data_IF_059241507036
#
_entry.id   IF_059241507036
#
_cell.length_a   1.000
_cell.length_b   1.000
_cell.length_c   1.000
_cell.angle_alpha   90.00
_cell.angle_beta   90.00
_cell.angle_gamma   90.00
#
_symmetry.space_group_name_H-M   'P 1'
#
loop_
_entity.id
_entity.type
_entity.pdbx_description
1 polymer ?
#
# COMPACT_ATOMS: atom_id res chain seq x y z
N UNK A 1 -2.34 -8.51 -7.50
CA UNK A 1 -0.84 -8.38 -6.97
C UNK A 1 -0.59 -10.10 -8.16
N UNK A 2 0.63 -9.67 -8.36
CA UNK A 2 1.24 -10.80 -9.45
C UNK A 2 2.22 -11.43 -8.52
N UNK A 3 2.23 -12.85 -8.40
CA UNK A 3 2.77 -14.02 -8.05
C UNK A 3 3.83 -14.64 -9.19
N UNK A 4 5.12 -14.72 -8.49
CA UNK A 4 6.33 -14.60 -8.80
C UNK A 4 6.60 -15.95 -8.28
N UNK A 5 6.80 -17.31 -8.83
CA UNK A 5 7.68 -18.20 -8.54
C UNK A 5 9.32 -18.23 -8.96
N UNK A 6 9.79 -18.44 -7.43
CA UNK A 6 11.58 -18.23 -7.46
C UNK A 6 11.75 -19.43 -8.25
N UNK A 7 11.33 -20.67 -8.34
CA UNK A 7 12.25 -21.76 -8.50
C UNK A 7 11.90 -21.41 -10.18
N UNK A 8 10.70 -21.37 -11.08
CA UNK A 8 10.61 -21.43 -12.24
C UNK A 8 10.79 -20.19 -12.90
N UNK A 9 10.09 -18.99 -12.23
CA UNK A 9 10.63 -17.57 -12.63
C UNK A 9 9.03 -17.22 -13.24
N UNK A 10 7.97 -18.32 -13.58
CA UNK A 10 6.86 -18.00 -13.91
C UNK A 10 6.24 -16.82 -12.96
N UNK A 11 5.15 -15.65 -13.69
CA UNK A 11 4.71 -14.48 -13.21
C UNK A 11 3.14 -14.85 -13.37
N UNK A 12 2.02 -14.90 -12.33
CA UNK A 12 0.85 -15.06 -12.61
C UNK A 12 -0.53 -14.27 -11.24
N UNK A 13 -1.46 -14.57 -11.50
CA UNK A 13 -2.34 -13.94 -10.97
C UNK A 13 -2.28 -15.07 -9.46
N UNK A 14 -2.80 -14.31 -8.64
CA UNK A 14 -3.42 -15.59 -7.43
C UNK A 14 -4.51 -16.38 -7.21
N UNK A 15 -5.26 -16.63 -8.35
CA UNK A 15 -5.91 -17.86 -8.89
C UNK A 15 -5.70 -18.94 -9.75
N UNK A 16 -4.27 -18.32 -10.35
CA UNK A 16 -3.47 -19.35 -11.37
C UNK A 16 -2.83 -20.48 -10.27
N UNK A 17 -2.44 -20.14 -8.77
CA UNK A 17 -2.03 -20.36 -8.10
C UNK A 17 -2.58 -21.08 -7.02
N UNK A 18 -2.44 -22.60 -6.95
CA UNK A 18 -3.59 -23.51 -6.38
C UNK A 18 -2.97 -22.96 -4.72
N UNK A 19 -3.86 -22.89 -3.87
CA UNK A 19 -4.27 -22.57 -2.30
C UNK A 19 -3.41 -23.78 -1.91
N UNK A 20 -1.98 -24.02 -0.80
CA UNK A 20 -1.84 -25.05 -0.01
C UNK A 20 -2.34 -24.82 1.90
N UNK A 21 -1.88 -24.12 2.29
CA UNK A 21 -2.32 -23.90 3.63
C UNK A 21 -1.80 -22.26 4.47
N UNK A 22 -2.13 -21.77 5.23
CA UNK A 22 -1.83 -21.08 5.60
C UNK A 22 0.35 -20.85 6.26
N UNK A 23 1.03 -19.86 6.12
CA UNK A 23 2.20 -20.03 6.60
C UNK A 23 2.75 -19.87 8.23
N UNK A 24 1.21 -19.41 8.36
CA UNK A 24 1.31 -19.33 9.90
C UNK A 24 -0.02 -19.61 10.15
N UNK A 25 -0.50 -19.99 11.91
CA UNK A 25 -1.65 -20.40 12.29
C UNK A 25 -2.69 -19.08 12.77
N UNK A 26 -2.38 -18.26 12.11
CA UNK A 26 -3.10 -16.59 12.96
C UNK A 26 -2.61 -15.33 11.73
N UNK A 27 -1.61 -15.72 11.00
CA UNK A 27 -1.00 -14.29 9.87
C UNK A 27 -2.01 -14.96 8.23
N UNK A 28 -1.50 -13.53 8.22
CA UNK A 28 -2.07 -13.48 6.47
C UNK A 28 -1.45 -14.25 5.66
N UNK A 29 -0.29 -15.02 5.70
CA UNK A 29 0.39 -15.17 4.98
C UNK A 29 -0.15 -16.68 4.26
N UNK A 30 0.12 -16.81 3.18
CA UNK A 30 -0.09 -18.48 2.88
C UNK A 30 0.79 -19.16 2.01
N UNK A 31 0.95 -20.03 1.89
CA UNK A 31 1.38 -21.13 1.00
C UNK A 31 0.57 -21.43 -0.72
N UNK A 32 1.21 -21.15 -1.70
CA UNK A 32 0.52 -21.23 -2.70
C UNK A 32 1.86 -22.31 -3.90
N UNK A 33 0.94 -23.20 -4.30
CA UNK A 33 1.47 -23.77 -4.96
C UNK A 33 1.66 -23.49 -6.88
N UNK A 34 2.88 -23.08 -7.38
CA UNK A 34 3.03 -23.11 -8.59
C UNK A 34 2.96 -24.26 -9.70
N UNK A 35 1.46 -24.03 -10.58
CA UNK A 35 1.08 -24.41 -11.63
C UNK A 35 2.04 -25.23 -12.61
N UNK A 36 3.41 -24.40 -12.84
CA UNK A 36 4.39 -25.38 -13.52
C UNK A 36 5.61 -26.06 -12.83
N UNK A 37 5.77 -25.69 -11.65
CA UNK A 37 6.82 -26.18 -11.10
C UNK A 37 6.49 -27.15 -10.16
N UNK A 38 5.20 -27.12 -9.48
CA UNK A 38 4.56 -27.55 -8.76
C UNK A 38 4.96 -27.21 -6.97
N UNK A 39 5.90 -26.11 -7.24
CA UNK A 39 6.77 -25.79 -5.67
C UNK A 39 5.76 -24.87 -4.74
N UNK A 40 6.04 -25.17 -3.87
CA UNK A 40 5.78 -23.98 -2.74
C UNK A 40 6.30 -22.81 -3.19
N UNK A 41 5.23 -21.51 -2.94
CA UNK A 41 5.51 -20.30 -2.86
C UNK A 41 4.62 -19.25 -1.89
N UNK A 42 5.87 -18.81 -0.55
CA UNK A 42 5.26 -18.10 -0.39
C UNK A 42 4.42 -16.90 -0.51
N UNK A 43 3.35 -16.34 0.05
CA UNK A 43 2.81 -15.22 -0.70
C UNK A 43 2.09 -14.22 0.74
N UNK A 44 2.74 -13.37 0.68
CA UNK A 44 2.47 -12.22 1.86
C UNK A 44 1.21 -11.89 1.55
N UNK A 45 -0.53 -12.04 1.84
CA UNK A 45 -1.48 -11.50 1.55
C UNK A 45 -1.86 -10.10 2.30
N UNK A 46 -0.77 -9.76 3.51
CA UNK A 46 -0.80 -8.29 4.06
C UNK A 46 0.25 -7.22 2.86
N UNK A 47 0.94 -7.26 2.02
CA UNK A 47 1.02 -6.34 1.35
C UNK A 47 0.22 -5.88 0.25
N UNK A 48 -0.30 -4.91 1.31
CA UNK A 48 -1.49 -3.73 0.61
C UNK A 48 -0.64 -2.89 -0.12
N UNK A 49 -0.49 -2.46 -1.12
CA UNK A 49 0.15 -1.70 -1.73
C UNK A 49 0.28 0.00 -1.15
N UNK A 50 1.38 -0.40 -0.85
CA UNK A 50 2.39 1.01 -0.24
C UNK A 50 2.09 2.04 -1.50
N UNK A 51 0.92 2.24 -2.24
CA UNK A 51 1.32 3.81 -2.91
C UNK A 51 2.45 4.24 -2.60
N UNK A 52 4.11 4.48 -3.05
CA UNK A 52 4.80 5.11 -3.81
C UNK A 52 4.52 5.94 -2.01
N UNK A 53 5.62 6.13 -1.20
CA UNK A 53 5.58 7.50 -0.19
C UNK A 53 6.66 8.67 -0.67
N UNK A 54 5.70 9.15 -1.62
CA UNK A 54 6.03 10.31 -2.72
C UNK A 54 4.93 11.06 -2.62
N UNK A 55 3.62 11.13 -2.05
CA UNK A 55 3.25 12.31 -1.85
C UNK A 55 3.85 12.53 -0.85
N UNK A 56 5.26 14.04 -1.22
CA UNK A 56 5.93 14.73 -0.73
C UNK A 56 4.59 15.60 0.10
N UNK A 57 5.10 15.73 1.59
CA UNK A 57 4.45 16.72 2.12
C UNK A 57 5.05 18.03 1.70
N UNK A 58 3.88 17.87 0.28
CA UNK A 58 3.89 19.77 -0.51
C UNK A 58 3.91 21.18 1.27
N UNK A 59 5.17 21.38 1.89
CA UNK A 59 5.14 22.53 2.18
C UNK A 59 4.76 23.55 1.06
N UNK A 60 3.65 23.37 0.47
CA UNK A 60 3.48 24.64 -0.60
C UNK A 60 3.38 26.23 0.16
N UNK A 61 4.60 26.46 -0.32
CA UNK A 61 5.15 28.05 -1.32
C UNK A 61 4.49 29.31 -0.01
N UNK A 62 4.01 29.03 1.31
CA UNK A 62 3.49 29.77 2.51
C UNK A 62 4.55 30.52 3.60
N UNK A 63 6.18 30.46 3.19
CA UNK A 63 7.19 31.01 3.40
C UNK A 63 7.15 31.86 2.89
N UNK A 64 6.65 33.12 3.84
CA UNK A 64 7.12 34.36 3.67
C UNK A 64 5.89 35.06 3.52
N UNK A 65 4.70 34.78 4.23
CA UNK A 65 3.41 35.91 4.09
C UNK A 65 3.24 35.92 5.79
N UNK A 66 3.63 37.83 5.75
CA UNK A 66 3.16 37.96 7.17
C UNK A 66 1.87 38.89 7.15
N UNK A 67 1.25 37.94 8.26
CA UNK A 67 -0.19 38.39 8.11
C UNK A 67 -0.62 39.77 9.40
N UNK A 68 -0.35 40.68 8.26
CA UNK A 68 -0.98 42.23 9.06
C UNK A 68 -2.15 42.01 9.44
N UNK A 69 -2.45 42.14 10.51
CA UNK A 69 -3.61 42.12 11.80
C UNK A 69 -4.44 43.45 10.77
N UNK A 70 -5.46 42.89 10.16
CA UNK A 70 -6.37 44.13 9.78
C UNK A 70 -7.02 44.64 11.36
N UNK A 71 -7.34 45.70 11.29
CA UNK A 71 -8.04 45.95 12.74
C UNK A 71 -9.17 45.86 12.96
N UNK A 72 -9.54 45.30 14.32
CA UNK A 72 -11.17 45.09 14.69
C UNK A 72 -11.66 46.45 14.74
N UNK A 73 -12.79 46.85 13.61
CA UNK A 73 -14.09 47.66 14.33
C UNK A 73 -15.40 47.18 14.39
N UNK A 74 -15.68 47.19 15.59
CA UNK A 74 -17.00 47.00 15.92
C UNK A 74 -18.05 47.51 15.48
N UNK A 75 -19.62 46.67 16.07
CA UNK A 75 -20.67 47.02 15.97
C UNK A 75 -21.45 47.50 14.80
N UNK A 76 -22.48 47.35 14.44
CA UNK A 76 -24.00 46.88 14.77
C UNK A 76 -24.99 46.74 14.27
N UNK A 77 -25.52 46.02 14.65
CA UNK A 77 -27.73 45.89 15.23
C UNK A 77 -28.29 46.46 13.61
N UNK A 78 -29.02 45.50 12.99
CA UNK A 78 -30.48 45.29 12.62
C UNK A 78 -30.86 44.19 12.24
#
# INVERSE_FOLDING_TARGET
MVIKCHKCGKEGSKAEFKYLHLAESAGPNSYRQCPDCHAAIYCDELETNDPDSKSAWGAGHLRGQIFTKANYKSRSDK
#
